data_IF_251964431210
#
_entry.id   IF_251964431210
#
_cell.length_a   1.000
_cell.length_b   1.000
_cell.length_c   1.000
_cell.angle_alpha   90.00
_cell.angle_beta   90.00
_cell.angle_gamma   90.00
#
_symmetry.space_group_name_H-M   'P 1'
#
loop_
_entity.id
_entity.type
_entity.pdbx_description
1 polymer ?
#
# COMPACT_ATOMS: atom_id res chain seq x y z
N UNK A 1 2.65 0.88 33.89
CA UNK A 1 2.33 -0.24 32.78
C UNK A 1 0.57 -0.61 32.69
N UNK A 2 -0.05 -0.65 33.79
CA UNK A 2 -1.41 -0.74 33.59
C UNK A 2 -2.08 0.48 32.52
N UNK A 3 -1.47 1.42 32.10
CA UNK A 3 -2.25 2.13 31.26
C UNK A 3 -1.79 1.31 29.38
N UNK A 4 -0.41 1.24 29.81
CA UNK A 4 0.29 0.91 28.15
C UNK A 4 -1.05 -0.32 27.55
N UNK A 5 -0.98 -1.41 28.50
CA UNK A 5 -1.76 -2.25 27.96
C UNK A 5 -3.12 -2.64 27.85
N UNK A 6 -4.14 -1.50 28.34
CA UNK A 6 -5.44 -1.51 28.20
C UNK A 6 -5.58 -1.09 26.76
N UNK A 7 -4.48 -0.03 25.74
CA UNK A 7 -4.59 0.45 24.69
C UNK A 7 -4.34 -0.23 23.58
N UNK A 8 -3.52 -1.38 23.93
CA UNK A 8 -2.79 -2.75 23.14
C UNK A 8 -4.11 -3.37 23.01
N UNK A 9 -4.21 -3.32 24.16
CA UNK A 9 -6.17 -4.52 23.88
C UNK A 9 -6.99 -3.98 23.56
N UNK A 10 -7.45 -2.32 23.40
CA UNK A 10 -8.40 -2.37 22.81
C UNK A 10 -8.26 -2.02 21.25
N UNK A 11 -6.91 -1.85 20.96
CA UNK A 11 -6.67 -2.05 19.61
C UNK A 11 -7.03 -3.06 18.63
N UNK A 12 -5.80 -4.18 19.75
CA UNK A 12 -6.09 -5.63 18.71
C UNK A 12 -7.81 -5.55 19.01
N UNK A 13 -8.24 -5.26 19.77
CA UNK A 13 -9.96 -5.84 19.86
C UNK A 13 -10.58 -4.78 18.39
N UNK A 14 -10.38 -3.85 17.96
CA UNK A 14 -10.76 -2.89 17.35
C UNK A 14 -10.47 -3.75 15.60
N UNK A 15 -8.95 -4.29 15.44
CA UNK A 15 -8.53 -4.46 14.29
C UNK A 15 -9.32 -5.80 13.86
N UNK A 16 -9.11 -6.47 14.94
CA UNK A 16 -9.80 -7.51 15.05
C UNK A 16 -10.91 -7.84 14.77
N UNK A 17 -11.98 -7.16 14.98
CA UNK A 17 -13.83 -6.99 14.71
C UNK A 17 -13.76 -6.56 13.43
N UNK A 18 -12.76 -5.26 12.98
CA UNK A 18 -12.99 -5.17 11.94
C UNK A 18 -12.62 -6.09 10.67
N UNK A 19 -11.13 -6.30 10.63
CA UNK A 19 -10.75 -7.44 9.78
C UNK A 19 -11.57 -8.76 9.94
N UNK A 20 -11.75 -9.68 10.91
CA UNK A 20 -13.10 -10.48 10.84
C UNK A 20 -14.21 -10.25 9.98
N UNK A 21 -14.71 -9.10 9.84
CA UNK A 21 -15.93 -8.89 9.15
C UNK A 21 -15.67 -8.09 7.93
N UNK A 22 -14.23 -8.46 7.26
CA UNK A 22 -13.97 -8.02 5.65
C UNK A 22 -14.07 -9.20 4.99
N UNK A 23 -13.97 -9.36 3.45
CA UNK A 23 -14.20 -10.05 2.67
C UNK A 23 -13.00 -10.21 2.08
N UNK A 24 -11.88 -9.31 1.98
CA UNK A 24 -10.85 -9.74 1.29
C UNK A 24 -9.64 -9.56 2.01
N UNK A 25 -9.82 -9.32 3.86
CA UNK A 25 -8.89 -9.29 4.69
C UNK A 25 -8.92 -10.42 5.47
N UNK A 26 -7.34 -11.01 5.56
CA UNK A 26 -7.89 -11.99 6.78
C UNK A 26 -6.56 -11.48 7.82
N UNK A 27 -6.64 -11.49 9.44
CA UNK A 27 -5.50 -11.42 10.34
C UNK A 27 -4.81 -13.27 11.36
N UNK A 28 -3.79 -13.14 11.01
CA UNK A 28 -3.26 -13.72 11.96
C UNK A 28 -2.36 -13.47 13.45
N UNK A 29 -2.33 -13.51 14.27
CA UNK A 29 -2.03 -13.21 16.05
C UNK A 29 -0.48 -14.14 15.79
N UNK A 30 0.50 -13.26 16.01
CA UNK A 30 1.49 -13.98 16.26
C UNK A 30 1.48 -14.15 17.71
N UNK A 31 2.34 -15.04 18.54
CA UNK A 31 3.18 -15.17 19.85
C UNK A 31 3.59 -14.50 20.31
N UNK A 32 4.36 -13.29 19.66
CA UNK A 32 5.60 -12.34 19.34
C UNK A 32 4.90 -10.82 19.49
N UNK A 33 3.22 -10.82 19.60
CA UNK A 33 2.82 -9.46 19.80
C UNK A 33 2.63 -8.60 18.31
N UNK A 34 3.32 -9.72 17.53
CA UNK A 34 2.94 -9.16 16.00
C UNK A 34 1.74 -9.48 15.42
N UNK A 35 1.07 -8.97 14.44
CA UNK A 35 -0.51 -9.23 13.77
C UNK A 35 0.22 -9.32 11.79
N UNK A 36 -0.51 -10.55 11.51
CA UNK A 36 -0.13 -10.54 9.76
C UNK A 36 -1.52 -10.16 9.84
N UNK A 37 -0.98 -9.15 8.41
CA UNK A 37 -2.88 -8.79 7.75
C UNK A 37 -2.17 -9.90 6.34
N UNK A 38 -3.18 -10.27 5.73
CA UNK A 38 -2.94 -10.95 4.45
C UNK A 38 -3.84 -10.20 3.63
N UNK A 39 -3.92 -9.74 2.45
CA UNK A 39 -4.84 -9.34 1.20
C UNK A 39 -5.06 -10.40 0.24
N UNK A 40 -6.62 -11.07 0.20
CA UNK A 40 -6.76 -12.10 -1.21
C UNK A 40 -6.78 -11.40 -2.13
N UNK A 41 -6.86 -10.28 -2.25
CA UNK A 41 -7.05 -9.46 -3.79
C UNK A 41 -5.39 -9.91 -4.72
N UNK A 42 -4.28 -9.74 -4.12
CA UNK A 42 -2.97 -9.97 -4.88
C UNK A 42 -2.21 -11.02 -3.98
N UNK A 43 -2.32 -11.74 -2.22
CA UNK A 43 -1.14 -12.41 -2.07
C UNK A 43 -0.61 -11.42 -0.98
N UNK A 44 -0.65 -10.35 -0.99
CA UNK A 44 0.03 -9.63 -0.03
C UNK A 44 0.48 -9.52 1.32
N UNK A 45 1.41 -9.51 1.89
CA UNK A 45 1.08 -9.96 3.78
C UNK A 45 1.75 -8.48 4.32
N UNK A 46 1.65 -8.44 5.13
CA UNK A 46 1.87 -7.39 6.06
C UNK A 46 2.06 -7.76 7.68
N UNK A 47 3.16 -7.91 8.25
CA UNK A 47 3.59 -7.99 9.46
C UNK A 47 3.52 -6.79 10.24
N UNK A 48 3.03 -6.51 11.04
CA UNK A 48 2.86 -5.09 12.08
C UNK A 48 3.01 -5.47 13.24
N UNK A 49 4.25 -5.12 13.74
CA UNK A 49 4.04 -5.17 15.48
C UNK A 49 3.12 -4.18 16.38
N UNK A 50 2.44 -4.69 17.13
CA UNK A 50 1.18 -3.95 18.11
C UNK A 50 1.96 -3.11 18.73
N UNK A 51 2.95 -2.52 19.08
CA UNK A 51 3.98 -1.90 19.93
C UNK A 51 4.07 -0.54 19.20
N UNK A 52 4.19 -1.12 18.06
CA UNK A 52 4.40 0.34 16.65
C UNK A 52 2.97 1.11 16.54
N UNK A 53 1.99 0.93 17.23
CA UNK A 53 0.42 1.48 16.87
C UNK A 53 0.34 2.29 17.73
N UNK A 54 0.45 3.66 17.86
CA UNK A 54 0.58 4.90 18.33
C UNK A 54 -1.71 4.99 18.53
N UNK A 55 -2.07 4.84 17.44
CA UNK A 55 -3.83 4.97 17.28
C UNK A 55 -4.70 4.16 16.01
N UNK A 56 -5.29 3.77 17.21
CA UNK A 56 -6.70 2.71 15.47
C UNK A 56 -8.22 3.77 15.96
N UNK A 57 -8.77 4.55 14.11
CA UNK A 57 -9.50 5.14 14.58
C UNK A 57 -10.68 4.02 13.08
N UNK A 58 -11.48 3.42 13.79
CA UNK A 58 -12.74 3.51 12.72
C UNK A 58 -13.08 4.48 12.39
N UNK A 59 -13.41 4.55 10.72
CA UNK A 59 -14.10 5.48 9.99
C UNK A 59 -15.22 5.38 9.02
N UNK A 60 -15.35 5.79 8.08
CA UNK A 60 -16.17 5.90 7.17
C UNK A 60 -15.89 6.58 5.96
N UNK A 61 -15.69 6.25 4.73
CA UNK A 61 -15.27 6.69 3.29
C UNK A 61 -16.80 7.53 2.93
N UNK A 62 -16.45 8.00 2.30
CA UNK A 62 -17.54 9.53 1.65
C UNK A 62 -18.77 8.88 0.79
N UNK A 63 -18.52 7.41 0.84
CA UNK A 63 -19.57 6.37 0.44
C UNK A 63 -20.53 5.88 1.43
N UNK A 64 -19.69 5.77 2.70
CA UNK A 64 -20.35 5.21 4.06
C UNK A 64 -19.46 3.66 3.60
N UNK A 65 -19.11 3.25 3.21
CA UNK A 65 -18.31 2.25 3.59
C UNK A 65 -17.44 2.25 5.09
N UNK A 66 -17.17 1.38 6.09
CA UNK A 66 -16.07 1.36 7.05
C UNK A 66 -14.58 0.97 6.54
N UNK A 67 -13.77 1.72 6.79
CA UNK A 67 -12.78 1.49 6.98
C UNK A 67 -11.71 1.31 8.67
N UNK A 68 -10.89 0.81 8.83
CA UNK A 68 -10.14 1.17 9.77
C UNK A 68 -8.39 1.85 9.36
N UNK A 69 -8.17 3.30 10.13
CA UNK A 69 -6.75 3.57 9.89
C UNK A 69 -6.05 3.17 10.96
N UNK A 70 -5.05 2.58 11.07
CA UNK A 70 -3.91 2.59 11.71
C UNK A 70 -2.71 3.53 11.96
N UNK A 71 -2.83 4.31 12.84
CA UNK A 71 -1.65 5.62 12.62
C UNK A 71 -0.73 4.37 13.27
N UNK A 72 0.90 4.58 12.60
CA UNK A 72 1.69 3.56 13.61
C UNK A 72 2.70 5.35 14.13
N UNK A 73 3.43 4.65 14.35
CA UNK A 73 4.91 5.24 15.01
C UNK A 73 5.47 6.17 13.59
N UNK A 74 6.20 6.96 13.54
CA UNK A 74 6.80 7.57 12.59
C UNK A 74 6.13 7.90 11.46
N UNK A 75 5.20 8.60 11.87
CA UNK A 75 4.18 9.16 11.18
C UNK A 75 3.40 8.03 10.01
N UNK A 76 3.83 6.81 9.84
CA UNK A 76 3.52 5.98 9.32
C UNK A 76 1.43 6.15 9.37
N UNK A 77 1.05 5.64 8.37
CA UNK A 77 -0.39 5.29 7.58
C UNK A 77 -0.71 4.54 7.13
N UNK A 78 -1.80 3.59 7.79
CA UNK A 78 -2.25 2.32 6.94
C UNK A 78 -4.02 2.75 7.41
N UNK A 79 -4.73 2.07 6.22
CA UNK A 79 -5.70 2.32 5.92
C UNK A 79 -6.56 0.70 5.67
N UNK A 80 -7.16 0.17 7.22
CA UNK A 80 -7.57 -1.29 6.60
C UNK A 80 -9.02 -1.32 5.46
N UNK A 81 -9.22 -1.21 4.71
CA UNK A 81 -10.63 -1.48 3.65
C UNK A 81 -11.10 -3.11 4.18
N UNK A 82 -11.91 -3.13 3.40
CA UNK A 82 -12.97 -4.51 3.25
C UNK A 82 -11.89 -5.69 2.35
N UNK A 83 -11.09 -4.85 1.73
CA UNK A 83 -10.61 -6.04 0.87
C UNK A 83 -8.83 -5.63 0.48
N UNK A 84 -8.73 -4.33 1.05
CA UNK A 84 -7.01 -3.86 0.57
C UNK A 84 -6.56 -2.81 1.84
N UNK A 85 -5.31 -3.24 1.93
CA UNK A 85 -4.60 -2.41 2.36
C UNK A 85 -4.28 -0.98 2.08
N UNK A 86 -4.47 0.52 2.29
CA UNK A 86 -4.78 1.45 1.38
C UNK A 86 -3.14 2.20 2.20
N UNK A 87 -2.42 2.73 1.42
CA UNK A 87 -1.01 3.60 1.79
C UNK A 87 -0.72 4.99 1.17
N UNK A 88 -0.33 5.36 1.45
CA UNK A 88 0.34 7.21 1.20
C UNK A 88 1.70 6.94 0.10
N UNK A 89 1.36 7.05 -1.25
CA UNK A 89 2.43 7.33 -1.74
C UNK A 89 3.78 8.40 -1.63
N UNK A 90 4.47 7.70 -1.88
CA UNK A 90 6.13 8.16 -1.25
C UNK A 90 6.05 9.58 -2.54
N UNK A 91 6.24 10.82 -1.79
CA UNK A 91 6.83 11.71 -2.62
C UNK A 91 7.93 11.42 -3.19
N UNK A 92 7.95 11.91 -4.52
CA UNK A 92 9.23 12.07 -5.49
C UNK A 92 9.34 13.34 -6.31
N UNK A 93 10.63 13.69 -6.52
CA UNK A 93 11.11 14.61 -7.51
C UNK A 93 10.34 14.75 -9.09
N UNK A 94 9.67 15.46 -9.61
CA UNK A 94 9.35 15.15 -10.77
C UNK A 94 7.78 14.42 -10.64
N UNK A 95 7.51 14.81 -10.00
CA UNK A 95 5.96 13.64 -9.81
C UNK A 95 5.13 14.95 -8.51
N UNK A 96 3.96 15.51 -9.85
CA UNK A 96 2.99 16.38 -9.45
C UNK A 96 2.16 15.39 -8.32
N UNK A 97 2.41 15.50 -6.51
CA UNK A 97 1.56 15.37 -5.95
C UNK A 97 0.26 15.16 -5.98
N UNK A 98 -0.50 16.46 -6.79
CA UNK A 98 -1.44 16.88 -6.31
C UNK A 98 -2.64 15.96 -7.25
N UNK A 99 -1.88 15.37 -8.64
CA UNK A 99 -2.50 14.82 -9.78
C UNK A 99 -2.66 13.46 -9.17
N UNK A 100 -2.34 12.73 -7.85
CA UNK A 100 -2.27 11.57 -7.54
C UNK A 100 -2.97 11.13 -6.40
N UNK A 101 -4.13 10.10 -6.22
CA UNK A 101 -4.42 9.83 -5.12
C UNK A 101 -3.67 9.26 -4.27
N UNK A 102 -4.09 10.44 -3.00
CA UNK A 102 -3.62 10.87 -1.55
C UNK A 102 -3.10 9.16 -0.72
N UNK A 103 -4.19 8.40 -1.29
CA UNK A 103 -3.85 7.22 -0.99
C UNK A 103 -4.38 6.11 -1.94
N UNK A 104 -3.06 5.16 -1.75
CA UNK A 104 -3.25 4.02 -2.98
C UNK A 104 -3.08 2.59 -2.56
N UNK A 105 -3.41 1.77 -3.28
CA UNK A 105 -3.23 0.29 -2.78
C UNK A 105 -1.84 -0.33 -3.72
N UNK A 106 -1.48 -1.65 -3.50
CA UNK A 106 -0.80 -2.51 -3.86
C UNK A 106 -1.17 -3.02 -5.35
N UNK A 107 -2.40 -3.44 -5.81
CA UNK A 107 -3.19 -3.31 -6.63
C UNK A 107 -2.95 -2.31 -7.59
N UNK A 108 -2.92 -0.98 -7.33
CA UNK A 108 -2.44 0.30 -8.36
C UNK A 108 -1.44 0.08 -9.28
N UNK A 109 -0.26 -0.60 -8.58
CA UNK A 109 0.64 -1.02 -9.90
C UNK A 109 0.22 -1.87 -10.63
N UNK A 110 -0.06 -2.07 -10.86
CA UNK A 110 -1.03 -3.13 -12.65
C UNK A 110 -1.38 -2.18 -13.17
N UNK A 111 -2.31 -0.84 -13.30
CA UNK A 111 -2.91 -0.29 -13.74
C UNK A 111 -1.41 0.91 -14.66
N UNK A 112 -0.63 1.52 -13.52
CA UNK A 112 0.67 2.34 -13.80
C UNK A 112 1.46 1.10 -14.60
N UNK A 113 2.01 -0.43 -14.85
CA UNK A 113 2.99 -1.07 -15.55
C UNK A 113 1.75 -0.51 -16.93
N UNK A 114 0.44 -1.38 -16.71
CA UNK A 114 -0.08 -0.96 -18.16
C UNK A 114 0.15 0.29 -19.10
N UNK A 115 -0.12 1.47 -18.52
CA UNK A 115 -0.01 2.34 -18.88
C UNK A 115 1.49 2.40 -19.57
N UNK A 116 1.94 2.31 -19.22
CA UNK A 116 3.73 2.00 -19.24
C UNK A 116 3.70 1.71 -20.32
N UNK A 117 3.38 0.05 -20.33
CA UNK A 117 3.36 -0.59 -21.89
C UNK A 117 2.63 -0.10 -22.71
N UNK A 118 1.90 0.45 -22.94
CA UNK A 118 0.82 0.98 -23.86
C UNK A 118 1.81 2.37 -24.19
N UNK A 119 2.76 3.32 -23.38
CA UNK A 119 3.21 4.24 -23.50
C UNK A 119 4.20 3.70 -24.72
N UNK A 120 5.41 2.90 -24.22
CA UNK A 120 5.86 1.88 -25.22
C UNK A 120 5.62 1.49 -26.50
N UNK A 121 4.67 1.18 -26.92
CA UNK A 121 3.68 0.54 -27.35
C UNK A 121 3.15 1.87 -28.83
N UNK A 122 3.19 2.99 -28.21
CA UNK A 122 2.22 4.03 -28.83
C UNK A 122 3.03 5.26 -29.29
N UNK A 123 4.40 5.14 -28.98
CA UNK A 123 5.28 6.20 -28.88
C UNK A 123 5.24 7.55 -28.43
N UNK A 124 4.94 7.20 -27.11
CA UNK A 124 4.10 8.50 -26.12
C UNK A 124 5.79 9.31 -26.19
N UNK A 125 5.23 10.86 -25.73
CA UNK A 125 6.14 11.31 -25.35
C UNK A 125 6.98 11.35 -23.99
N UNK A 126 8.43 11.40 -24.08
CA UNK A 126 9.30 10.95 -22.97
C UNK A 126 8.70 11.43 -21.75
N UNK A 127 8.34 12.55 -21.80
CA UNK A 127 7.86 13.48 -20.54
C UNK A 127 7.19 12.63 -19.63
N UNK A 128 6.06 11.92 -20.20
CA UNK A 128 4.67 11.37 -19.89
C UNK A 128 5.23 9.57 -19.19
N UNK A 129 5.89 9.30 -20.18
CA UNK A 129 7.01 8.08 -19.43
C UNK A 129 7.83 8.23 -18.30
N UNK A 130 8.59 8.98 -18.29
CA UNK A 130 9.26 9.10 -16.98
C UNK A 130 8.33 9.89 -15.47
N UNK A 131 6.93 10.02 -15.94
CA UNK A 131 5.89 10.72 -15.04
C UNK A 131 5.56 9.71 -14.16
N UNK A 132 4.64 8.13 -15.46
CA UNK A 132 4.52 7.03 -14.96
C UNK A 132 5.69 6.31 -14.49
N UNK A 133 7.23 6.18 -14.64
CA UNK A 133 8.03 5.80 -13.77
C UNK A 133 8.38 6.40 -12.34
N UNK A 134 8.25 7.31 -12.22
CA UNK A 134 8.36 8.46 -10.99
C UNK A 134 6.87 8.02 -10.14
N UNK A 135 5.89 7.95 -10.67
CA UNK A 135 4.99 7.27 -10.41
C UNK A 135 4.36 5.71 -9.94
N UNK A 136 4.95 4.78 -10.47
CA UNK A 136 5.73 3.68 -10.04
C UNK A 136 6.18 3.33 -9.24
N UNK A 137 7.82 3.68 -9.25
CA UNK A 137 8.40 3.88 -7.85
C UNK A 137 8.32 4.52 -6.63
N UNK A 138 6.91 5.76 -6.94
CA UNK A 138 6.35 6.39 -6.01
C UNK A 138 5.37 5.51 -4.64
N UNK A 139 4.71 4.90 -5.80
CA UNK A 139 3.48 3.42 -5.44
C UNK A 139 4.32 2.28 -4.34
N UNK A 140 5.62 2.01 -4.76
CA UNK A 140 6.54 1.14 -4.52
C UNK A 140 7.27 1.62 -3.46
N UNK A 141 7.70 2.73 -3.16
CA UNK A 141 8.68 3.50 -1.78
C UNK A 141 7.13 3.51 -1.04
N UNK A 142 5.98 3.44 -1.34
CA UNK A 142 4.95 4.41 -0.68
C UNK A 142 4.45 2.60 0.51
N UNK A 143 4.30 1.43 -0.32
CA UNK A 143 4.03 0.38 0.46
C UNK A 143 5.59 -0.89 1.30
N UNK A 144 6.60 -0.01 0.38
CA UNK A 144 7.65 -1.19 1.27
C UNK A 144 7.33 -0.26 2.86
N UNK A 145 7.70 1.29 2.52
CA UNK A 145 7.73 2.27 4.02
C UNK A 145 6.22 1.62 5.04
N UNK A 146 5.53 0.98 4.58
CA UNK A 146 4.68 0.48 5.87
C UNK A 146 4.94 -1.10 6.08
N UNK A 147 5.86 -1.62 5.05
CA UNK A 147 5.94 -3.11 5.09
C UNK A 147 5.82 -4.05 4.46
N UNK A 148 5.55 -3.30 2.93
CA UNK A 148 5.36 -4.20 1.97
C UNK A 148 6.59 -5.02 1.45
N UNK A 149 6.53 -6.05 1.24
CA UNK A 149 7.42 -6.88 0.08
C UNK A 149 6.82 -6.55 -1.66
N UNK A 150 7.81 -5.62 -2.00
CA UNK A 150 7.42 -5.45 -3.31
C UNK A 150 8.68 -5.79 -4.38
N UNK A 151 9.70 -6.30 -4.04
CA UNK A 151 10.78 -7.26 -5.05
C UNK A 151 10.74 -7.74 -6.12
N UNK A 152 9.32 -8.26 -6.61
CA UNK A 152 8.79 -9.27 -7.79
C UNK A 152 8.54 -7.67 -8.02
N UNK A 153 7.68 -7.09 -7.81
CA UNK A 153 7.09 -5.91 -8.66
C UNK A 153 8.05 -5.28 -9.07
N UNK A 154 9.69 -4.43 -8.48
CA UNK A 154 10.35 -3.52 -9.07
C UNK A 154 11.06 -4.31 -9.88
N UNK A 155 11.66 -5.74 -10.15
CA UNK A 155 11.89 -6.67 -10.88
C UNK A 155 11.16 -6.22 -12.35
N UNK A 156 10.03 -6.85 -12.31
CA UNK A 156 9.43 -6.70 -13.24
C UNK A 156 9.06 -5.08 -14.13
N UNK A 157 9.01 -4.21 -13.36
CA UNK A 157 9.26 -2.85 -14.09
C UNK A 157 11.10 -2.82 -14.88
N UNK A 158 12.13 -3.03 -14.52
CA UNK A 158 13.55 -3.27 -15.18
C UNK A 158 13.57 -3.89 -16.59
N UNK A 159 12.27 -5.19 -16.23
CA UNK A 159 12.62 -5.72 -17.89
C UNK A 159 12.13 -4.90 -18.53
N UNK A 160 10.53 -4.84 -17.97
CA UNK A 160 9.78 -3.69 -19.31
C UNK A 160 10.54 -3.20 -20.38
N UNK A 161 11.22 -1.78 -19.13
CA UNK A 161 12.24 -0.92 -20.04
C UNK A 161 12.90 -1.59 -20.94
N UNK A 162 13.46 -2.52 -20.46
CA UNK A 162 14.45 -3.46 -21.14
C UNK A 162 14.57 -3.91 -22.47
N UNK A 163 13.23 -3.83 -22.23
CA UNK A 163 12.32 -4.77 -24.27
C UNK A 163 12.00 -3.92 -24.88
N UNK A 164 11.49 -1.90 -23.70
CA UNK A 164 11.27 -1.28 -24.99
C UNK A 164 12.69 -0.36 -25.46
N UNK A 165 13.38 -0.67 -24.85
CA UNK A 165 14.99 0.18 -25.45
C UNK A 165 15.73 -0.22 -26.35
N UNK A 166 14.75 -1.73 -26.45
CA UNK A 166 15.59 -2.62 -27.43
C UNK A 166 14.94 -2.74 -29.08
N UNK A 167 13.33 -2.13 -28.62
CA UNK A 167 13.00 -2.20 -30.10
C UNK A 167 12.94 -0.78 -31.14
N UNK A 168 13.96 0.36 -30.17
CA UNK A 168 14.09 1.31 -30.97
C UNK A 168 15.51 1.56 -31.17
N UNK A 169 16.64 0.25 -31.51
CA UNK A 169 17.73 0.22 -31.98
C UNK A 169 17.78 -0.37 -33.37
#
# INVERSE_FOLDING_TARGET
MEGKQITETEHKQIIDNYVNSCSGLTIAWSTTETFRIEQSADGKVLDIPLDCIEKVISREDSQGNPFVQLNLLDDKKLLLTDTLVGFKPMPRPGLDMQRIPKVVTTPDLIGVIEAIEDSISSNVAYEDMESLRCLFYSVIEGAEHIGFDLQAEKLWLHQIVRIGGRATA
#
